data_IF_728545799858
#
_entry.id   IF_728545799858
#
_cell.length_a   1.000
_cell.length_b   1.000
_cell.length_c   1.000
_cell.angle_alpha   90.00
_cell.angle_beta   90.00
_cell.angle_gamma   90.00
#
_symmetry.space_group_name_H-M   'P 1'
#
loop_
_entity.id
_entity.type
_entity.pdbx_description
1 polymer ?
#
# COMPACT_ATOMS: atom_id res chain seq x y z
N UNK A 1 -14.63 12.16 -4.64
CA UNK A 1 -15.44 10.96 -6.07
C UNK A 1 -15.58 9.73 -4.97
N UNK A 2 -16.60 8.99 -4.94
CA UNK A 2 -16.61 7.82 -4.17
C UNK A 2 -15.97 6.47 -5.10
N UNK A 3 -14.99 5.96 -3.98
CA UNK A 3 -14.13 4.80 -4.29
C UNK A 3 -14.84 3.55 -3.96
N UNK A 4 -15.80 3.10 -3.07
CA UNK A 4 -16.69 1.96 -3.11
C UNK A 4 -17.72 2.31 -2.39
N UNK A 5 -18.67 1.60 -2.94
CA UNK A 5 -20.09 1.54 -2.10
C UNK A 5 -20.86 0.20 -1.59
N UNK A 6 -21.13 -0.11 -0.51
CA UNK A 6 -21.46 -1.27 -0.28
C UNK A 6 -23.20 -0.80 -0.23
N UNK A 7 -24.15 -1.66 -0.47
CA UNK A 7 -25.35 -1.90 -0.71
C UNK A 7 -26.64 -3.18 -0.20
N UNK A 8 -27.05 -2.53 0.60
CA UNK A 8 -28.13 -3.94 0.78
C UNK A 8 -29.69 -3.70 1.71
N UNK A 9 -30.64 -4.45 1.53
CA UNK A 9 -31.51 -4.25 2.27
C UNK A 9 -31.69 -5.28 3.50
N UNK A 10 -32.63 -4.70 4.41
CA UNK A 10 -32.67 -5.23 6.11
C UNK A 10 -31.86 -4.61 6.95
N UNK A 11 -31.65 -5.74 8.10
CA UNK A 11 -30.43 -5.42 8.88
C UNK A 11 -29.03 -5.19 8.80
N UNK A 12 -28.54 -4.14 8.60
CA UNK A 12 -26.96 -4.31 8.04
C UNK A 12 -26.08 -4.71 9.35
N UNK A 13 -25.16 -5.70 8.64
CA UNK A 13 -24.67 -6.72 8.98
C UNK A 13 -23.52 -5.03 10.40
N UNK A 14 -23.08 -6.08 11.56
CA UNK A 14 -22.12 -5.34 12.59
C UNK A 14 -20.64 -5.02 11.84
N UNK A 15 -20.21 -5.37 11.13
CA UNK A 15 -18.98 -5.38 10.23
C UNK A 15 -19.38 -5.39 8.91
N UNK A 16 -18.49 -4.37 8.27
CA UNK A 16 -18.17 -4.46 6.16
C UNK A 16 -16.53 -5.05 6.71
N UNK A 17 -16.32 -5.96 5.88
CA UNK A 17 -15.11 -6.20 5.48
C UNK A 17 -14.56 -5.67 4.25
N UNK A 18 -13.39 -4.83 4.07
CA UNK A 18 -13.01 -4.08 2.77
C UNK A 18 -11.48 -4.45 2.58
N UNK A 19 -11.14 -4.88 1.31
CA UNK A 19 -10.13 -5.50 1.04
C UNK A 19 -9.36 -4.23 0.48
N UNK A 20 -9.71 -3.11 0.03
CA UNK A 20 -8.87 -2.12 -0.13
C UNK A 20 -9.55 -1.59 -1.87
N UNK A 21 -10.08 -2.77 -2.17
CA UNK A 21 -10.51 -2.67 -3.75
C UNK A 21 -11.71 -1.31 -4.20
N UNK A 22 -11.43 -0.41 -4.85
CA UNK A 22 -12.67 0.29 -5.43
C UNK A 22 -13.52 0.02 -6.37
N UNK A 23 -14.59 0.39 -7.07
CA UNK A 23 -15.40 -0.05 -8.12
C UNK A 23 -15.15 -0.59 -9.45
N UNK A 24 -13.74 0.35 -9.41
CA UNK A 24 -13.34 -0.01 -11.12
C UNK A 24 -11.90 -1.60 -10.58
N UNK A 25 -12.41 -1.81 -9.79
CA UNK A 25 -10.89 -3.17 -9.42
C UNK A 25 -9.83 -2.50 -8.50
N UNK A 26 -9.20 -1.25 -8.56
CA UNK A 26 -8.11 -0.15 -8.07
C UNK A 26 -7.99 -0.25 -6.63
N UNK A 27 -6.74 -0.96 -6.55
CA UNK A 27 -6.68 -0.94 -4.97
C UNK A 27 -6.00 0.75 -4.48
N UNK A 28 -6.29 0.70 -3.46
CA UNK A 28 -6.11 2.13 -2.09
C UNK A 28 -4.94 2.76 -2.78
N UNK A 29 -4.88 3.80 -2.83
CA UNK A 29 -3.52 4.55 -2.54
C UNK A 29 -3.41 4.81 -1.30
N UNK A 30 -2.03 4.13 -0.69
CA UNK A 30 -1.64 4.17 0.36
C UNK A 30 -1.18 5.52 0.99
N UNK A 31 -1.42 5.80 2.26
CA UNK A 31 -1.07 7.13 2.82
C UNK A 31 -2.04 8.59 2.20
N UNK A 32 -3.32 7.97 1.32
CA UNK A 32 -4.47 8.82 1.25
C UNK A 32 -5.38 8.72 2.21
N UNK A 33 -6.10 10.12 2.58
CA UNK A 33 -7.11 9.86 3.79
C UNK A 33 -8.53 9.61 2.78
N UNK A 34 -9.02 8.60 3.84
CA UNK A 34 -10.57 7.85 3.32
C UNK A 34 -10.81 8.72 4.05
N UNK A 35 -12.60 8.91 3.95
CA UNK A 35 -13.85 9.44 4.36
C UNK A 35 -14.89 8.53 3.79
N UNK A 36 -15.75 8.00 4.99
CA UNK A 36 -16.96 6.82 4.88
C UNK A 36 -18.30 7.82 5.49
N UNK A 37 -19.53 7.37 4.79
CA UNK A 37 -20.34 7.67 5.33
C UNK A 37 -21.30 6.62 5.15
N UNK A 38 -22.32 6.12 6.13
CA UNK A 38 -23.66 5.47 5.73
C UNK A 38 -24.88 5.87 6.14
N UNK A 39 -25.79 5.77 4.98
CA UNK A 39 -27.15 6.01 4.91
C UNK A 39 -28.07 4.87 5.19
N UNK A 40 -29.20 5.33 5.68
CA UNK A 40 -30.11 4.08 6.03
C UNK A 40 -31.62 5.11 5.49
N UNK A 41 -32.55 3.87 4.84
CA UNK A 41 -33.70 4.69 4.61
C UNK A 41 -34.70 3.08 5.27
N UNK A 42 -35.81 3.61 6.05
CA UNK A 42 -36.62 3.14 6.45
C UNK A 42 -37.95 3.01 5.93
N UNK A 43 -38.86 1.84 5.97
CA UNK A 43 -39.84 2.01 5.25
C UNK A 43 -40.94 3.31 4.86
N UNK A 44 -40.69 3.98 5.42
CA UNK A 44 -41.60 5.26 5.49
C UNK A 44 -40.99 6.60 4.39
N UNK A 45 -39.60 5.59 4.13
CA UNK A 45 -38.71 6.84 3.39
C UNK A 45 -37.82 8.02 3.85
N UNK A 46 -38.10 7.65 5.36
CA UNK A 46 -37.38 8.72 5.97
C UNK A 46 -35.75 8.28 6.08
N UNK A 47 -34.61 9.47 5.78
CA UNK A 47 -33.07 8.89 5.93
C UNK A 47 -32.29 9.63 6.70
N UNK A 48 -31.41 8.12 7.15
CA UNK A 48 -30.45 9.08 8.48
C UNK A 48 -29.10 8.97 7.51
N UNK A 49 -28.08 9.64 8.06
CA UNK A 49 -26.86 9.75 7.25
C UNK A 49 -26.10 10.13 8.66
N UNK A 50 -24.70 9.16 8.51
CA UNK A 50 -24.19 9.13 9.63
C UNK A 50 -22.18 9.08 9.11
N UNK A 51 -21.90 10.29 9.45
CA UNK A 51 -20.43 10.38 9.18
C UNK A 51 -19.12 9.36 9.85
N UNK A 52 -18.39 8.57 8.94
CA UNK A 52 -17.45 7.73 9.70
C UNK A 52 -16.33 8.38 10.00
N UNK A 53 -15.42 7.39 10.44
CA UNK A 53 -13.83 8.35 10.81
C UNK A 53 -12.71 8.03 9.50
N UNK A 54 -12.16 8.68 9.84
CA UNK A 54 -10.86 8.72 8.46
C UNK A 54 -10.35 7.43 8.77
N UNK A 55 -10.05 6.98 7.26
CA UNK A 55 -9.12 5.80 7.28
C UNK A 55 -7.61 6.13 6.32
N UNK A 56 -7.04 5.89 6.59
CA UNK A 56 -5.33 5.95 6.75
C UNK A 56 -4.47 4.55 6.78
N UNK A 57 -3.90 4.39 5.65
CA UNK A 57 -3.29 3.17 5.51
C UNK A 57 -1.75 3.16 4.97
N UNK A 58 -0.97 2.73 6.06
CA UNK A 58 0.57 2.76 5.81
C UNK A 58 1.02 2.02 4.95
N UNK A 59 0.17 0.41 4.62
CA UNK A 59 0.74 -0.19 3.55
C UNK A 59 0.19 -1.23 3.32
N UNK A 60 -0.34 -2.17 2.16
CA UNK A 60 -1.47 -3.17 2.08
C UNK A 60 -0.93 -4.17 1.50
N UNK A 61 -0.93 -5.29 1.36
CA UNK A 61 -0.44 -6.88 1.15
C UNK A 61 -1.83 -7.20 0.21
N UNK A 62 -1.58 -7.36 -1.46
CA UNK A 62 -2.25 -7.67 -2.29
C UNK A 62 -1.75 -8.40 -3.16
N UNK A 63 -2.45 -9.34 -4.27
CA UNK A 63 -2.25 -10.47 -5.68
C UNK A 63 -2.56 -9.61 -6.23
N UNK A 64 -2.10 -9.43 -7.19
CA UNK A 64 -2.15 -8.61 -8.81
C UNK A 64 -1.34 -9.86 -9.43
N UNK A 65 -2.08 -10.61 -10.79
CA UNK A 65 -1.55 -11.70 -11.65
C UNK A 65 -1.55 -12.78 -10.60
N UNK A 66 -0.27 -13.11 -11.03
CA UNK A 66 0.20 -13.77 -10.18
C UNK A 66 1.77 -13.49 -8.94
N UNK A 67 2.05 -12.25 -9.17
CA UNK A 67 2.69 -11.50 -7.98
C UNK A 67 1.63 -11.23 -6.69
N UNK A 68 2.85 -11.20 -5.59
CA UNK A 68 1.96 -10.20 -4.42
C UNK A 68 2.99 -9.35 -4.35
N UNK A 69 1.96 -8.07 -4.11
CA UNK A 69 2.51 -6.94 -4.14
C UNK A 69 2.36 -6.47 -2.64
N UNK A 70 3.40 -5.77 -1.94
CA UNK A 70 3.47 -5.30 -0.71
C UNK A 70 3.65 -3.67 -1.21
N UNK A 71 2.54 -3.35 -1.01
CA UNK A 71 2.60 -1.59 -1.10
C UNK A 71 2.84 -0.70 0.49
N UNK A 72 3.93 0.11 0.22
CA UNK A 72 3.90 1.23 1.63
C UNK A 72 3.69 2.72 1.50
N UNK A 73 3.06 3.35 2.12
CA UNK A 73 3.61 4.91 2.23
C UNK A 73 4.84 5.65 2.00
N UNK A 74 5.65 6.04 0.95
CA UNK A 74 7.21 5.86 1.05
C UNK A 74 7.42 7.03 1.91
N UNK A 75 6.34 8.12 2.33
CA UNK A 75 6.58 9.30 3.33
C UNK A 75 6.31 8.66 4.72
N UNK A 76 5.93 7.35 5.52
CA UNK A 76 6.06 6.88 6.63
C UNK A 76 7.59 5.57 6.16
N UNK A 77 7.85 5.51 5.02
CA UNK A 77 9.28 4.84 4.85
C UNK A 77 10.11 5.68 5.09
N UNK A 78 10.46 6.95 4.54
CA UNK A 78 11.81 7.54 4.10
C UNK A 78 11.95 9.04 4.38
N UNK A 79 12.57 10.17 4.60
CA UNK A 79 13.02 10.97 5.13
C UNK A 79 12.34 11.76 4.14
N UNK A 80 11.66 13.39 4.03
CA UNK A 80 10.97 13.92 3.29
C UNK A 80 12.07 15.04 2.09
N UNK A 81 11.80 14.29 1.26
CA UNK A 81 13.17 14.40 -0.05
C UNK A 81 13.88 14.06 -0.01
N UNK A 82 14.68 12.64 0.78
CA UNK A 82 15.44 12.55 0.74
C UNK A 82 15.53 10.46 0.46
N UNK A 83 16.93 10.08 0.09
CA UNK A 83 16.36 8.55 0.14
C UNK A 83 16.98 7.53 1.06
N UNK A 84 17.08 8.19 2.40
CA UNK A 84 17.33 7.79 3.88
C UNK A 84 15.69 7.50 4.19
N UNK A 85 15.99 6.11 5.16
CA UNK A 85 14.89 5.32 5.76
C UNK A 85 14.86 6.15 7.31
N UNK A 86 13.56 6.73 7.18
CA UNK A 86 13.08 6.41 8.63
C UNK A 86 13.66 5.93 9.93
N UNK A 87 13.69 6.12 11.18
CA UNK A 87 14.05 5.12 12.53
C UNK A 87 13.05 4.19 12.69
N UNK A 88 11.44 5.09 12.82
CA UNK A 88 10.26 4.45 12.69
C UNK A 88 9.63 3.48 11.84
N UNK A 89 9.83 3.45 10.71
CA UNK A 89 9.76 2.65 9.62
C UNK A 89 10.21 1.28 9.55
N UNK A 90 10.83 1.12 10.70
CA UNK A 90 11.57 -0.16 10.72
C UNK A 90 10.62 -1.69 11.39
N UNK A 91 9.69 -1.24 11.94
CA UNK A 91 8.35 -2.49 12.34
C UNK A 91 7.73 -2.13 11.09
N UNK A 92 7.21 -1.47 10.12
CA UNK A 92 6.60 -1.69 8.89
C UNK A 92 7.62 -2.58 7.99
N UNK A 93 9.22 -2.24 7.90
CA UNK A 93 9.78 -2.75 6.86
C UNK A 93 10.10 -3.72 7.17
N UNK A 94 10.09 -4.26 8.63
CA UNK A 94 10.34 -5.82 9.37
C UNK A 94 8.95 -6.71 9.27
N UNK A 95 8.29 -5.97 9.16
CA UNK A 95 6.31 -6.99 9.12
C UNK A 95 6.91 -6.91 7.03
N UNK A 96 7.12 -6.11 6.38
CA UNK A 96 7.21 -6.14 4.84
C UNK A 96 8.46 -7.50 4.84
N UNK A 97 9.77 -7.62 5.42
CA UNK A 97 10.32 -8.38 5.42
C UNK A 97 9.60 -9.86 5.39
N UNK A 98 8.98 -9.99 6.83
CA UNK A 98 8.24 -11.20 6.93
C UNK A 98 7.26 -11.71 6.33
N UNK A 99 6.91 -10.76 5.35
CA UNK A 99 5.49 -10.96 4.04
C UNK A 99 6.68 -11.90 3.04
N UNK A 100 7.35 -10.94 2.62
CA UNK A 100 9.01 -11.40 1.27
C UNK A 100 8.69 -12.57 1.94
N UNK A 101 9.38 -13.48 3.21
CA UNK A 101 10.27 -14.74 3.04
C UNK A 101 9.01 -15.40 3.25
N UNK A 102 7.54 -15.05 3.57
CA UNK A 102 6.34 -16.15 3.60
C UNK A 102 6.03 -16.92 2.44
N UNK A 103 6.31 -15.69 1.30
CA UNK A 103 5.24 -15.65 -0.01
C UNK A 103 6.55 -15.74 -1.32
N UNK A 104 8.18 -15.93 -0.58
CA UNK A 104 9.11 -15.34 -1.77
C UNK A 104 9.07 -17.39 -2.72
N UNK A 105 8.91 -17.39 -3.81
CA UNK A 105 9.39 -18.18 -4.23
C UNK A 105 10.36 -18.35 -5.43
N UNK A 106 10.78 -17.41 -6.27
CA UNK A 106 11.66 -17.22 -6.85
C UNK A 106 12.32 -15.82 -7.60
N UNK A 107 11.85 -14.98 -6.91
CA UNK A 107 12.36 -13.59 -7.08
C UNK A 107 11.68 -12.30 -6.37
N UNK A 108 11.85 -11.27 -6.21
CA UNK A 108 11.45 -9.81 -5.45
C UNK A 108 12.20 -9.13 -6.12
N UNK A 109 11.72 -7.73 -6.93
CA UNK A 109 11.32 -6.55 -7.19
C UNK A 109 10.96 -5.65 -6.11
N UNK A 110 11.59 -4.10 -5.93
CA UNK A 110 11.46 -3.25 -5.17
C UNK A 110 11.52 -1.95 -6.28
N UNK A 111 10.31 -1.67 -6.19
CA UNK A 111 10.01 -0.20 -6.74
C UNK A 111 9.38 1.06 -6.05
N UNK A 112 10.05 2.15 -6.63
CA UNK A 112 10.07 3.27 -5.44
C UNK A 112 9.72 4.46 -6.64
N UNK A 113 8.73 5.32 -5.91
CA UNK A 113 8.64 6.64 -6.43
C UNK A 113 8.46 7.72 -5.95
N UNK A 114 8.86 8.39 -6.39
CA UNK A 114 9.39 10.06 -5.80
C UNK A 114 9.18 11.05 -6.95
N UNK A 115 9.60 12.50 -6.58
CA UNK A 115 9.78 13.04 -7.98
C UNK A 115 10.98 13.30 -8.40
N UNK A 116 11.71 12.44 -8.89
CA UNK A 116 12.63 12.27 -9.95
C UNK A 116 13.35 10.78 -9.86
N UNK A 117 13.94 10.24 -10.56
CA UNK A 117 14.02 9.29 -10.63
C UNK A 117 15.40 8.76 -10.18
N UNK A 118 16.26 9.50 -10.01
CA UNK A 118 17.59 9.12 -8.86
C UNK A 118 17.28 9.04 -7.83
N UNK A 119 16.54 9.70 -6.82
CA UNK A 119 16.04 9.96 -5.80
C UNK A 119 14.94 8.69 -5.67
N UNK A 120 14.28 8.13 -6.78
CA UNK A 120 13.14 7.16 -6.75
C UNK A 120 14.78 5.49 -6.75
N UNK A 121 15.45 5.29 -7.75
CA UNK A 121 16.12 4.61 -7.30
C UNK A 121 17.05 3.84 -6.19
N UNK A 122 17.44 5.44 -5.94
CA UNK A 122 18.48 5.19 -4.21
C UNK A 122 17.65 4.61 -3.00
N UNK A 123 16.02 5.43 -2.91
CA UNK A 123 15.19 4.81 -2.31
C UNK A 123 14.92 3.46 -2.77
N UNK A 124 14.93 2.55 -3.87
CA UNK A 124 15.01 1.21 -4.43
C UNK A 124 15.48 0.54 -3.47
N UNK A 125 16.88 1.12 -4.10
CA UNK A 125 18.42 0.40 -3.45
C UNK A 125 18.36 0.16 -2.13
N UNK A 126 18.01 1.10 -1.41
CA UNK A 126 17.89 1.65 0.69
C UNK A 126 16.92 0.16 0.77
N UNK A 127 15.62 0.24 0.51
CA UNK A 127 14.97 -0.71 0.72
C UNK A 127 15.64 -1.91 0.21
N UNK A 128 16.36 -2.52 -0.93
CA UNK A 128 16.93 -3.92 -1.55
C UNK A 128 17.81 -4.11 -0.49
N UNK A 129 18.71 -3.39 0.01
CA UNK A 129 19.79 -3.43 1.05
C UNK A 129 19.30 -3.89 2.51
N UNK A 130 18.31 -2.92 2.98
CA UNK A 130 17.51 -3.73 4.24
C UNK A 130 16.89 -5.29 3.93
N UNK A 131 15.67 -5.43 2.88
CA UNK A 131 15.94 -6.53 2.21
C UNK A 131 17.02 -7.89 2.17
N UNK A 132 17.80 -7.57 2.09
CA UNK A 132 19.06 -8.30 2.04
C UNK A 132 19.53 -8.75 3.31
N UNK A 133 19.30 -7.12 4.25
CA UNK A 133 20.36 -7.73 5.28
C UNK A 133 19.23 -8.18 6.28
N UNK A 134 18.29 -7.76 6.08
CA UNK A 134 16.99 -8.99 7.11
C UNK A 134 16.55 -10.41 6.83
N UNK A 135 16.85 -10.71 5.59
CA UNK A 135 16.50 -12.15 4.98
C UNK A 135 17.74 -12.57 4.01
N UNK A 136 17.54 -13.71 4.58
CA UNK A 136 18.63 -15.02 3.96
C UNK A 136 17.79 -14.98 2.88
N UNK A 137 18.24 -14.81 1.62
CA UNK A 137 18.09 -15.48 0.21
C UNK A 137 18.78 -16.73 -0.13
N UNK A 138 18.20 -17.45 -1.05
CA UNK A 138 19.06 -18.55 -1.53
C UNK A 138 20.19 -18.27 -2.53
N UNK A 139 20.79 -18.51 -2.70
CA UNK A 139 22.04 -18.33 -3.90
C UNK A 139 21.34 -18.10 -5.15
N UNK A 140 22.42 -17.06 -5.33
CA UNK A 140 22.04 -16.64 -6.72
C UNK A 140 20.31 -15.88 -7.17
N UNK A 141 19.71 -15.72 -5.86
CA UNK A 141 18.74 -14.22 -6.02
C UNK A 141 19.10 -13.04 -5.87
N UNK A 142 18.48 -12.17 -6.83
CA UNK A 142 19.17 -11.02 -7.16
C UNK A 142 17.47 -10.18 -7.16
N UNK A 143 18.19 -9.24 -6.03
CA UNK A 143 16.76 -8.03 -5.99
C UNK A 143 16.54 -7.02 -7.16
N UNK A 144 15.89 -7.17 -8.08
CA UNK A 144 15.40 -5.94 -8.85
C UNK A 144 14.78 -4.93 -8.51
N UNK A 145 15.81 -3.98 -8.52
CA UNK A 145 15.48 -2.44 -8.14
C UNK A 145 15.38 -1.38 -9.23
N UNK A 146 14.15 -0.73 -9.36
CA UNK A 146 13.91 0.39 -10.20
C UNK A 146 13.41 1.79 -9.78
N UNK A 147 13.70 3.15 -9.82
CA UNK A 147 12.63 4.31 -9.30
C UNK A 147 12.31 4.92 -10.59
N UNK A 148 11.13 5.04 -10.38
CA UNK A 148 10.19 5.68 -11.18
C UNK A 148 9.96 7.68 -10.81
N UNK A 149 10.69 8.06 -12.15
CA UNK A 149 10.24 9.78 -11.49
C UNK A 149 8.17 9.66 -11.49
N UNK A 150 7.29 10.48 -10.42
CA UNK A 150 6.52 10.76 -10.89
C UNK A 150 6.40 12.23 -11.39
N UNK A 151 5.48 11.90 -12.80
CA UNK A 151 5.51 13.37 -13.49
C UNK A 151 3.74 14.19 -12.88
N UNK A 152 4.25 15.32 -12.09
CA UNK A 152 3.00 16.47 -11.84
C UNK A 152 3.02 16.34 -10.16
N UNK A 153 1.45 16.86 -9.97
CA UNK A 153 1.29 16.31 -8.18
C UNK A 153 0.12 14.80 -8.22
N UNK A 154 1.38 13.76 -8.50
CA UNK A 154 1.08 12.25 -8.21
C UNK A 154 1.16 12.07 -7.41
N UNK A 155 -0.15 11.57 -6.85
CA UNK A 155 -0.62 11.12 -5.29
C UNK A 155 -0.10 10.20 -3.76
N UNK A 156 0.97 9.66 -4.50
CA UNK A 156 1.70 8.54 -3.91
C UNK A 156 2.91 8.32 -4.10
N UNK A 157 4.37 9.35 -3.06
CA UNK A 157 5.58 8.93 -2.63
C UNK A 157 5.26 7.32 -2.09
N UNK A 158 5.08 6.34 -2.79
CA UNK A 158 5.02 5.06 -2.20
C UNK A 158 6.31 4.03 -3.03
N UNK A 159 6.45 2.87 -2.48
CA UNK A 159 7.26 1.63 -2.62
C UNK A 159 6.53 0.51 -2.66
N UNK A 160 6.45 -0.34 -3.56
CA UNK A 160 5.86 -1.32 -4.17
C UNK A 160 7.01 -2.83 -3.93
N UNK A 161 7.13 -3.64 -3.20
CA UNK A 161 7.78 -4.80 -3.25
C UNK A 161 7.05 -5.85 -4.02
N UNK A 162 7.36 -6.24 -5.05
CA UNK A 162 6.64 -7.21 -5.88
C UNK A 162 7.72 -8.75 -5.26
N UNK A 163 6.70 -9.73 -5.10
CA UNK A 163 7.29 -11.21 -4.52
C UNK A 163 6.50 -11.90 -5.15
N UNK A 164 7.38 -12.69 -6.20
CA UNK A 164 6.98 -13.67 -6.88
C UNK A 164 7.99 -15.28 -6.11
#
# INVERSE_FOLDING_TARGET
>A
TIFKTFAGKGKPPKKIYWDGRGENDKMIDVGSTYTYYATAVDKLGNRSRVMGKEIRVQGILYKENIDWIIRLDGREVFEPGKPEIRKGAMNLLTEACDIVRKKFIRRISVKAYSTNETLSQKRANNIAKVLSDKIILPKGVVIHTAGYAVVGKVKTNKVDILVR
#
